data_IF_599206579501
#
_entry.id   IF_599206579501
#
_cell.length_a   1.000
_cell.length_b   1.000
_cell.length_c   1.000
_cell.angle_alpha   90.00
_cell.angle_beta   90.00
_cell.angle_gamma   90.00
#
_symmetry.space_group_name_H-M   'P 1'
#
loop_
_entity.id
_entity.type
_entity.pdbx_description
1 polymer ?
2 non-polymer ?
3 water ?
#
# COMPACT_ATOMS: atom_id res chain seq x y z
CA UNK A 3 2.29 -30.35 18.16
C UNK A 3 1.98 -29.16 17.26
N UNK A 4 1.69 -28.01 17.88
CA UNK A 4 1.45 -26.76 17.17
C UNK A 4 2.50 -25.74 17.60
N UNK A 5 2.80 -24.80 16.70
CA UNK A 5 3.70 -23.69 16.98
C UNK A 5 2.90 -22.41 16.93
N UNK A 6 3.06 -21.58 17.97
CA UNK A 6 2.30 -20.34 18.07
C UNK A 6 2.97 -19.49 19.16
N UNK A 7 3.66 -18.43 18.76
CA UNK A 7 4.35 -17.60 19.72
C UNK A 7 3.37 -16.73 20.49
N UNK A 8 3.75 -16.36 21.71
CA UNK A 8 3.03 -15.33 22.42
C UNK A 8 3.24 -14.02 21.66
N UNK A 9 2.17 -13.28 21.35
CA UNK A 9 2.34 -12.02 20.60
C UNK A 9 3.26 -11.05 21.33
N UNK A 10 4.12 -10.37 20.57
CA UNK A 10 4.99 -9.33 21.10
C UNK A 10 4.57 -8.01 20.47
N UNK A 11 4.73 -6.91 21.22
CA UNK A 11 4.40 -5.59 20.69
C UNK A 11 5.67 -4.94 20.12
N UNK A 12 5.68 -4.74 18.80
CA UNK A 12 6.81 -4.11 18.11
C UNK A 12 6.77 -2.59 18.17
N UNK A 13 5.59 -2.02 18.39
CA UNK A 13 5.41 -0.59 18.55
C UNK A 13 4.30 -0.42 19.58
N UNK A 14 4.42 0.60 20.41
CA UNK A 14 3.50 0.85 21.51
C UNK A 14 3.59 2.32 21.86
N UNK A 15 2.57 2.88 22.51
CA UNK A 15 2.59 4.32 22.80
C UNK A 15 3.84 4.70 23.61
N UNK A 16 4.46 5.81 23.23
CA UNK A 16 5.72 6.21 23.86
C UNK A 16 6.96 5.76 23.09
N UNK A 17 6.93 4.57 22.48
CA UNK A 17 8.05 4.08 21.68
C UNK A 17 8.43 5.12 20.64
N UNK A 18 9.72 5.46 20.59
CA UNK A 18 10.29 6.41 19.64
C UNK A 18 9.61 7.77 19.74
N UNK A 19 9.05 8.08 20.92
CA UNK A 19 8.39 9.32 21.29
C UNK A 19 6.99 9.43 20.69
N UNK A 20 6.50 8.38 20.02
CA UNK A 20 5.26 8.47 19.29
C UNK A 20 4.09 8.11 20.17
N UNK A 21 3.06 8.97 20.14
CA UNK A 21 1.81 8.66 20.86
C UNK A 21 1.07 7.50 20.22
N UNK A 22 1.10 7.40 18.89
CA UNK A 22 0.26 6.45 18.19
C UNK A 22 1.02 5.65 17.15
N UNK A 23 0.44 4.50 16.80
CA UNK A 23 0.96 3.59 15.79
C UNK A 23 -0.21 2.85 15.15
N UNK A 24 -0.14 2.67 13.83
CA UNK A 24 -1.19 1.95 13.10
C UNK A 24 -0.62 1.45 11.77
N UNK A 25 -1.38 0.54 11.16
CA UNK A 25 -1.29 0.20 9.74
C UNK A 25 -0.07 -0.68 9.50
N UNK A 26 -0.16 -1.99 9.77
CA UNK A 26 1.02 -2.86 9.67
C UNK A 26 1.30 -3.25 8.23
N UNK A 27 2.58 -3.33 7.89
CA UNK A 27 3.02 -3.97 6.66
C UNK A 27 4.10 -4.97 7.03
N UNK A 28 4.16 -6.07 6.28
CA UNK A 28 5.04 -7.17 6.67
C UNK A 28 5.52 -7.91 5.44
N UNK A 29 6.84 -8.03 5.28
CA UNK A 29 7.42 -8.70 4.12
C UNK A 29 8.66 -9.46 4.56
N UNK A 30 8.91 -10.59 3.91
CA UNK A 30 10.12 -11.38 4.15
C UNK A 30 11.06 -11.21 2.96
N UNK A 31 12.32 -10.88 3.22
CA UNK A 31 13.23 -10.69 2.11
C UNK A 31 13.84 -12.03 1.70
N UNK A 32 14.60 -12.02 0.60
CA UNK A 32 15.18 -13.27 0.11
C UNK A 32 16.29 -13.76 1.03
N UNK A 33 16.89 -12.88 1.83
CA UNK A 33 17.81 -13.33 2.88
C UNK A 33 17.09 -13.87 4.11
N UNK A 34 15.76 -13.96 4.10
CA UNK A 34 15.05 -14.43 5.28
C UNK A 34 14.77 -13.39 6.35
N UNK A 35 15.05 -12.12 6.11
CA UNK A 35 14.74 -11.08 7.07
C UNK A 35 13.27 -10.73 7.03
N UNK A 36 12.64 -10.63 8.20
CA UNK A 36 11.28 -10.09 8.30
C UNK A 36 11.36 -8.57 8.46
N UNK A 37 10.59 -7.85 7.64
CA UNK A 37 10.49 -6.41 7.70
C UNK A 37 9.07 -6.04 8.09
N UNK A 38 8.93 -5.28 9.19
CA UNK A 38 7.65 -4.78 9.66
C UNK A 38 7.69 -3.27 9.58
N UNK A 39 6.86 -2.69 8.73
CA UNK A 39 6.76 -1.23 8.68
C UNK A 39 5.41 -0.78 9.23
N UNK A 40 5.34 0.50 9.60
CA UNK A 40 4.26 1.00 10.43
C UNK A 40 4.15 2.50 10.23
N UNK A 41 2.95 3.03 10.42
CA UNK A 41 2.76 4.48 10.57
C UNK A 41 3.25 4.87 11.95
N UNK A 42 4.27 5.73 12.02
CA UNK A 42 4.62 6.35 13.29
C UNK A 42 3.71 7.57 13.43
N UNK A 43 2.60 7.41 14.14
CA UNK A 43 1.54 8.43 14.20
C UNK A 43 1.77 9.24 15.48
N UNK A 44 2.67 10.23 15.36
CA UNK A 44 3.26 10.81 16.55
C UNK A 44 2.26 11.55 17.42
N UNK A 45 1.25 12.17 16.82
CA UNK A 45 0.27 12.92 17.59
C UNK A 45 -0.94 12.10 17.98
N UNK A 46 -0.95 10.81 17.66
CA UNK A 46 -2.02 9.91 18.07
C UNK A 46 -2.47 9.03 16.94
N UNK A 47 -3.40 8.15 17.25
CA UNK A 47 -3.80 7.15 16.27
C UNK A 47 -4.63 7.71 15.12
N UNK A 48 -5.05 8.96 15.17
CA UNK A 48 -5.96 9.45 14.15
C UNK A 48 -5.28 9.61 12.79
N UNK A 49 -6.07 9.40 11.73
CA UNK A 49 -5.62 9.67 10.37
C UNK A 49 -5.18 11.12 10.20
N UNK A 50 -4.36 11.37 9.18
CA UNK A 50 -4.13 12.73 8.70
C UNK A 50 -5.47 13.36 8.36
N UNK A 51 -5.62 14.68 8.43
CA UNK A 51 -4.59 15.69 8.69
C UNK A 51 -4.28 15.90 10.17
N UNK A 52 -3.42 16.88 10.47
CA UNK A 52 -3.05 17.25 11.84
C UNK A 52 -2.33 16.11 12.57
N UNK A 53 -1.57 15.30 11.85
CA UNK A 53 -0.77 14.30 12.53
C UNK A 53 0.60 14.22 11.88
N UNK A 54 1.64 14.37 12.69
CA UNK A 54 3.00 14.16 12.22
C UNK A 54 3.24 12.66 12.09
N UNK A 55 2.93 12.10 10.92
CA UNK A 55 3.02 10.65 10.70
C UNK A 55 4.25 10.37 9.85
N UNK A 56 5.15 9.54 10.38
CA UNK A 56 6.34 9.06 9.70
C UNK A 56 6.26 7.56 9.43
N UNK A 57 7.14 7.10 8.54
CA UNK A 57 7.31 5.67 8.27
C UNK A 57 8.35 5.11 9.24
N UNK A 58 7.98 4.07 9.97
CA UNK A 58 8.93 3.37 10.83
C UNK A 58 9.08 1.92 10.42
N UNK A 59 10.15 1.26 10.84
CA UNK A 59 10.40 -0.12 10.40
C UNK A 59 11.20 -0.87 11.48
N UNK A 60 10.90 -2.15 11.64
CA UNK A 60 11.69 -3.06 12.46
C UNK A 60 12.11 -4.25 11.61
N UNK A 61 13.29 -4.79 11.91
CA UNK A 61 13.88 -5.91 11.18
C UNK A 61 14.13 -7.07 12.12
N UNK A 62 13.84 -8.30 11.67
CA UNK A 62 14.19 -9.52 12.40
C UNK A 62 14.86 -10.45 11.39
N UNK A 63 16.18 -10.50 11.44
CA UNK A 63 16.91 -11.38 10.55
C UNK A 63 16.72 -12.84 10.96
N UNK A 64 17.02 -13.74 10.02
CA UNK A 64 16.96 -15.17 10.30
C UNK A 64 17.86 -15.48 11.49
N UNK A 65 17.35 -16.27 12.43
CA UNK A 65 18.06 -16.57 13.67
C UNK A 65 18.53 -15.28 14.35
N UNK A 66 17.58 -14.36 14.54
CA UNK A 66 17.87 -13.10 15.18
C UNK A 66 16.67 -12.62 15.95
N UNK A 67 16.89 -11.57 16.71
CA UNK A 67 15.85 -10.89 17.47
C UNK A 67 15.38 -9.64 16.73
N UNK A 68 14.25 -9.09 17.15
CA UNK A 68 13.78 -7.84 16.56
C UNK A 68 14.75 -6.73 16.90
N UNK A 69 15.33 -6.11 15.87
CA UNK A 69 16.07 -4.87 16.08
C UNK A 69 15.12 -3.76 16.48
N UNK A 70 15.63 -2.79 17.25
CA UNK A 70 14.80 -1.66 17.63
C UNK A 70 14.32 -0.93 16.38
N UNK A 71 13.19 -0.23 16.50
CA UNK A 71 12.61 0.44 15.35
C UNK A 71 13.36 1.72 15.03
N UNK A 72 13.28 2.13 13.77
CA UNK A 72 13.78 3.43 13.35
C UNK A 72 12.84 4.03 12.33
N UNK A 73 12.87 5.37 12.27
CA UNK A 73 12.09 6.15 11.31
C UNK A 73 12.91 6.26 10.04
N UNK A 74 12.30 5.90 8.91
CA UNK A 74 12.99 5.89 7.63
C UNK A 74 12.41 6.86 6.64
N UNK A 75 11.30 7.53 6.96
CA UNK A 75 10.75 8.60 6.14
C UNK A 75 9.99 9.57 7.03
N UNK A 76 10.30 10.86 6.90
CA UNK A 76 9.87 11.88 7.86
C UNK A 76 9.77 13.20 7.11
N UNK A 77 8.55 13.65 6.83
CA UNK A 77 8.30 14.90 6.14
C UNK A 77 8.17 16.05 7.13
N UNK A 78 8.34 17.30 6.68
CA UNK A 78 8.27 18.46 7.59
C UNK A 78 6.92 18.58 8.29
N UNK A 79 6.97 19.13 9.51
CA UNK A 79 5.73 19.49 10.20
C UNK A 79 4.79 18.31 10.35
N UNK A 80 3.50 18.60 10.27
CA UNK A 80 2.48 17.55 10.28
C UNK A 80 2.05 17.16 8.86
N UNK A 81 3.01 17.17 7.94
CA UNK A 81 2.82 16.58 6.62
C UNK A 81 3.01 15.07 6.75
N UNK A 82 2.02 14.30 6.32
CA UNK A 82 1.93 12.90 6.72
C UNK A 82 2.47 11.96 5.65
N UNK A 83 3.21 10.96 6.08
CA UNK A 83 3.44 9.76 5.29
C UNK A 83 2.61 8.66 5.96
N UNK A 84 1.62 8.14 5.25
CA UNK A 84 0.63 7.27 5.88
C UNK A 84 0.30 6.09 4.97
N UNK A 85 0.19 4.89 5.56
CA UNK A 85 -0.20 3.65 4.89
C UNK A 85 0.93 3.05 4.04
N UNK A 86 1.78 2.21 4.62
CA UNK A 86 2.90 1.69 3.82
C UNK A 86 2.55 0.34 3.16
N UNK A 87 3.34 0.01 2.13
CA UNK A 87 3.25 -1.27 1.45
C UNK A 87 4.65 -1.70 1.03
N UNK A 88 5.02 -2.92 1.37
CA UNK A 88 6.36 -3.44 1.14
C UNK A 88 6.34 -4.46 0.02
N UNK A 89 7.46 -4.59 -0.68
CA UNK A 89 7.58 -5.60 -1.72
C UNK A 89 9.04 -5.96 -1.93
N UNK A 90 9.38 -7.21 -1.61
CA UNK A 90 10.64 -7.78 -2.04
C UNK A 90 10.53 -8.21 -3.49
N UNK A 91 11.46 -7.75 -4.33
CA UNK A 91 11.48 -8.11 -5.74
C UNK A 91 12.92 -8.30 -6.20
N UNK A 92 13.08 -8.97 -7.35
CA UNK A 92 14.40 -9.34 -7.81
C UNK A 92 14.54 -9.04 -9.30
N UNK A 93 15.78 -8.84 -9.72
CA UNK A 93 16.16 -8.68 -11.11
C UNK A 93 17.45 -9.49 -11.31
N UNK A 94 17.62 -10.03 -12.52
CA UNK A 94 18.83 -10.77 -12.88
C UNK A 94 19.85 -9.80 -13.44
N UNK A 95 20.93 -9.57 -12.70
CA UNK A 95 21.99 -8.65 -13.10
C UNK A 95 23.28 -9.45 -13.18
N UNK A 96 23.74 -9.72 -14.41
CA UNK A 96 25.01 -10.39 -14.65
C UNK A 96 25.10 -11.72 -13.90
N UNK A 97 24.04 -12.51 -14.01
CA UNK A 97 24.03 -13.86 -13.48
C UNK A 97 23.69 -13.99 -12.00
N UNK A 98 23.57 -12.88 -11.27
CA UNK A 98 23.11 -12.93 -9.89
C UNK A 98 21.72 -12.32 -9.82
N UNK A 99 20.91 -12.84 -8.91
CA UNK A 99 19.60 -12.26 -8.63
C UNK A 99 19.80 -11.16 -7.59
N UNK A 100 19.59 -9.92 -7.99
CA UNK A 100 19.73 -8.76 -7.10
C UNK A 100 18.36 -8.41 -6.52
N UNK A 101 18.32 -8.21 -5.22
CA UNK A 101 17.08 -7.90 -4.52
C UNK A 101 16.95 -6.41 -4.25
N UNK A 102 15.78 -5.87 -4.53
CA UNK A 102 15.42 -4.52 -4.10
C UNK A 102 14.13 -4.63 -3.31
N UNK A 103 14.10 -4.00 -2.14
CA UNK A 103 12.90 -3.98 -1.31
C UNK A 103 12.23 -2.64 -1.56
N UNK A 104 11.02 -2.70 -2.11
CA UNK A 104 10.25 -1.52 -2.45
C UNK A 104 9.26 -1.21 -1.34
N UNK A 105 9.04 0.08 -1.11
CA UNK A 105 8.04 0.55 -0.17
C UNK A 105 7.35 1.76 -0.79
N UNK A 106 6.02 1.73 -0.85
CA UNK A 106 5.27 2.92 -1.23
C UNK A 106 4.40 3.36 -0.05
N UNK A 107 4.14 4.66 0.02
CA UNK A 107 3.36 5.27 1.10
C UNK A 107 2.51 6.38 0.49
N UNK A 108 1.44 6.74 1.20
CA UNK A 108 0.62 7.88 0.78
C UNK A 108 1.11 9.12 1.53
N UNK A 109 1.04 10.25 0.85
CA UNK A 109 1.68 11.46 1.34
C UNK A 109 0.74 12.62 1.10
N UNK A 110 0.59 13.45 2.13
CA UNK A 110 -0.22 14.66 2.14
C UNK A 110 0.62 15.83 2.64
N UNK A 111 0.46 17.03 2.08
CA UNK A 111 1.04 18.21 2.71
C UNK A 111 0.34 18.47 4.04
N UNK A 112 0.90 19.40 4.80
CA UNK A 112 0.31 19.72 6.09
C UNK A 112 -1.13 20.22 5.90
N UNK A 113 -2.03 19.71 6.73
CA UNK A 113 -3.41 20.16 6.71
C UNK A 113 -4.34 19.33 5.87
N UNK A 114 -3.84 18.33 5.15
CA UNK A 114 -4.72 17.59 4.25
C UNK A 114 -4.64 16.11 4.54
N UNK A 115 -5.73 15.44 4.17
CA UNK A 115 -5.83 14.00 4.28
C UNK A 115 -7.07 13.56 3.54
N UNK A 116 -7.42 12.29 3.69
CA UNK A 116 -8.57 11.73 2.97
C UNK A 116 -9.82 12.62 3.02
N UNK A 117 -10.28 13.13 4.17
CA UNK A 117 -11.59 13.82 4.18
C UNK A 117 -11.62 15.12 3.41
N UNK A 118 -10.51 15.83 3.23
CA UNK A 118 -10.55 17.12 2.55
C UNK A 118 -9.58 17.20 1.39
N UNK A 119 -9.12 16.07 0.87
CA UNK A 119 -8.16 16.10 -0.22
C UNK A 119 -8.74 16.83 -1.42
N UNK A 120 -7.93 17.67 -2.04
CA UNK A 120 -8.27 18.24 -3.32
C UNK A 120 -7.95 17.25 -4.42
N UNK A 121 -8.34 17.60 -5.66
CA UNK A 121 -8.11 16.74 -6.81
C UNK A 121 -6.83 17.10 -7.55
N UNK A 122 -6.50 16.27 -8.52
CA UNK A 122 -5.39 16.54 -9.42
C UNK A 122 -4.13 15.79 -9.03
N UNK A 123 -3.21 15.70 -9.98
CA UNK A 123 -1.94 15.02 -9.78
C UNK A 123 -0.99 15.81 -8.90
N UNK A 124 -1.25 17.10 -8.73
CA UNK A 124 -0.28 17.99 -8.14
C UNK A 124 0.75 18.53 -9.10
N UNK A 125 0.66 18.17 -10.39
CA UNK A 125 1.64 18.57 -11.40
C UNK A 125 0.95 19.28 -12.55
N UNK A 126 1.69 20.21 -13.16
CA UNK A 126 1.32 20.82 -14.43
C UNK A 126 2.18 20.21 -15.54
N UNK A 127 1.54 19.70 -16.59
CA UNK A 127 2.28 19.17 -17.73
C UNK A 127 2.45 20.24 -18.78
N UNK A 128 3.69 20.61 -19.06
CA UNK A 128 4.02 21.61 -20.08
C UNK A 128 4.91 20.92 -21.10
N UNK A 129 4.39 20.72 -22.30
CA UNK A 129 5.12 20.08 -23.40
C UNK A 129 5.78 18.77 -22.94
N UNK A 130 4.95 17.83 -22.51
CA UNK A 130 5.42 16.50 -22.16
C UNK A 130 6.15 16.38 -20.84
N UNK A 131 6.56 17.49 -20.23
CA UNK A 131 7.23 17.50 -18.94
C UNK A 131 6.24 17.84 -17.83
N UNK A 132 6.43 17.23 -16.66
CA UNK A 132 5.57 17.44 -15.50
C UNK A 132 6.28 18.28 -14.46
N UNK A 133 5.62 19.35 -14.00
CA UNK A 133 6.19 20.29 -13.03
C UNK A 133 5.30 20.41 -11.80
N UNK A 134 5.94 20.30 -10.63
CA UNK A 134 5.26 20.47 -9.35
C UNK A 134 4.50 21.78 -9.28
N UNK A 135 3.25 21.72 -8.87
CA UNK A 135 2.45 22.92 -8.72
C UNK A 135 2.65 23.49 -7.33
N UNK A 136 2.83 24.81 -7.26
CA UNK A 136 2.75 25.58 -6.02
C UNK A 136 1.64 26.61 -6.17
N UNK A 137 0.93 26.87 -5.06
CA UNK A 137 -0.16 27.85 -4.97
C UNK A 137 0.22 28.94 -3.96
N UNK A 138 -0.24 30.17 -4.21
CA UNK A 138 -0.06 31.22 -3.23
C UNK A 138 -1.37 31.49 -2.51
N UNK A 139 -1.29 32.34 -1.48
CA UNK A 139 -2.45 32.72 -0.68
C UNK A 139 -3.61 33.24 -1.51
N UNK A 140 -3.36 33.73 -2.73
CA UNK A 140 -4.41 34.25 -3.61
C UNK A 140 -4.85 33.25 -4.67
N UNK A 141 -4.48 31.98 -4.52
CA UNK A 141 -4.94 30.89 -5.40
C UNK A 141 -4.35 30.96 -6.80
N UNK A 142 -3.23 31.65 -6.98
CA UNK A 142 -2.52 31.63 -8.25
C UNK A 142 -1.64 30.40 -8.35
N UNK A 143 -1.38 29.98 -9.58
CA UNK A 143 -0.65 28.75 -9.85
C UNK A 143 0.78 29.05 -10.26
N UNK A 144 1.72 28.29 -9.71
CA UNK A 144 3.12 28.42 -10.03
C UNK A 144 3.66 27.04 -10.36
N UNK A 145 4.81 27.01 -11.03
CA UNK A 145 5.43 25.74 -11.42
C UNK A 145 6.91 25.75 -11.03
N UNK A 146 7.39 24.58 -10.63
CA UNK A 146 8.78 24.37 -10.27
C UNK A 146 9.43 23.65 -11.44
N UNK A 147 10.33 24.34 -12.14
CA UNK A 147 10.90 23.83 -13.36
C UNK A 147 12.36 23.46 -13.11
N UNK A 148 13.18 23.45 -14.17
CA UNK A 148 14.55 23.02 -14.04
C UNK A 148 15.31 23.92 -13.06
N UNK A 149 16.31 23.35 -12.41
CA UNK A 149 17.05 23.98 -11.32
C UNK A 149 16.16 24.36 -10.13
N UNK A 150 14.96 23.79 -10.05
CA UNK A 150 14.02 24.19 -9.02
C UNK A 150 13.47 25.60 -9.16
N UNK A 151 13.78 26.28 -10.25
CA UNK A 151 13.36 27.67 -10.41
C UNK A 151 11.85 27.73 -10.58
N UNK A 152 11.20 28.62 -9.85
CA UNK A 152 9.74 28.73 -9.81
C UNK A 152 9.27 29.73 -10.86
N UNK A 153 8.26 29.33 -11.63
CA UNK A 153 7.63 30.17 -12.64
C UNK A 153 6.20 30.50 -12.25
N UNK A 154 5.80 31.75 -12.41
CA UNK A 154 4.43 32.14 -12.11
C UNK A 154 3.50 31.70 -13.25
N UNK A 155 2.24 32.14 -13.17
CA UNK A 155 1.22 31.70 -14.11
C UNK A 155 1.30 32.38 -15.47
N UNK A 156 2.15 33.38 -15.63
CA UNK A 156 2.39 33.98 -16.93
C UNK A 156 3.54 33.29 -17.65
N UNK A 157 4.04 32.18 -17.12
CA UNK A 157 5.23 31.57 -17.66
C UNK A 157 6.50 32.33 -17.37
N UNK A 158 6.47 33.28 -16.43
CA UNK A 158 7.62 34.12 -16.12
C UNK A 158 8.31 33.65 -14.85
N UNK A 159 9.61 33.93 -14.80
CA UNK A 159 10.46 33.49 -13.71
C UNK A 159 10.34 34.42 -12.50
N UNK A 160 10.31 33.83 -11.31
CA UNK A 160 10.17 34.55 -10.04
C UNK A 160 11.47 34.48 -9.27
N UNK A 161 11.53 35.21 -8.14
CA UNK A 161 12.65 35.11 -7.21
C UNK A 161 12.53 33.93 -6.23
N UNK A 162 11.69 32.94 -6.50
CA UNK A 162 11.58 31.76 -5.65
C UNK A 162 12.29 30.58 -6.29
N UNK A 163 12.92 29.75 -5.44
CA UNK A 163 13.50 28.46 -5.79
C UNK A 163 12.96 27.45 -4.80
N UNK A 164 12.53 26.28 -5.29
CA UNK A 164 12.11 25.18 -4.42
C UNK A 164 13.09 24.03 -4.55
N UNK A 165 13.70 23.64 -3.43
CA UNK A 165 14.52 22.44 -3.39
C UNK A 165 13.65 21.19 -3.52
N UNK A 166 14.29 20.05 -3.72
CA UNK A 166 13.55 18.80 -3.88
C UNK A 166 12.87 18.35 -2.60
N UNK A 167 13.35 18.77 -1.43
CA UNK A 167 12.62 18.44 -0.21
C UNK A 167 11.55 19.49 0.09
N UNK A 168 11.21 20.33 -0.88
CA UNK A 168 10.14 21.32 -0.89
C UNK A 168 10.52 22.59 -0.13
N UNK A 169 11.76 22.70 0.35
CA UNK A 169 12.23 23.95 0.93
C UNK A 169 12.13 25.07 -0.09
N UNK A 170 11.61 26.23 0.34
CA UNK A 170 11.41 27.39 -0.51
C UNK A 170 12.44 28.47 -0.19
N UNK A 171 13.05 29.03 -1.23
CA UNK A 171 14.13 29.99 -1.10
C UNK A 171 13.77 31.22 -1.93
N UNK A 172 13.89 32.40 -1.33
CA UNK A 172 13.61 33.67 -1.99
C UNK A 172 14.81 34.58 -1.80
N UNK A 173 15.54 34.86 -2.89
CA UNK A 173 16.75 35.68 -2.83
C UNK A 173 17.74 35.14 -1.80
N UNK A 174 18.05 33.84 -1.91
CA UNK A 174 19.03 33.20 -1.05
C UNK A 174 18.54 32.81 0.32
N UNK A 175 17.49 33.45 0.83
CA UNK A 175 16.93 33.17 2.15
C UNK A 175 15.84 32.11 2.04
N UNK A 176 15.76 31.24 3.04
CA UNK A 176 14.62 30.34 3.13
C UNK A 176 13.39 31.11 3.61
N UNK A 177 12.28 30.94 2.91
CA UNK A 177 11.04 31.59 3.32
C UNK A 177 9.97 30.59 3.76
N UNK A 178 10.21 29.30 3.63
CA UNK A 178 9.27 28.32 4.14
C UNK A 178 9.57 26.95 3.57
N UNK A 179 8.58 26.06 3.69
CA UNK A 179 8.58 24.76 3.06
C UNK A 179 7.19 24.53 2.49
N UNK A 180 7.13 24.14 1.21
CA UNK A 180 5.88 24.10 0.47
C UNK A 180 4.92 23.02 0.95
N UNK A 181 5.39 22.07 1.73
CA UNK A 181 4.50 21.12 2.39
C UNK A 181 3.91 21.67 3.68
N UNK A 182 4.31 22.86 4.12
CA UNK A 182 3.86 23.39 5.40
C UNK A 182 2.74 24.39 5.19
N UNK A 183 1.90 24.53 6.22
CA UNK A 183 0.71 25.35 6.09
C UNK A 183 0.96 26.83 6.36
N UNK A 184 2.19 27.23 6.72
CA UNK A 184 2.54 28.65 6.84
C UNK A 184 3.42 29.15 5.68
N UNK A 185 3.67 28.31 4.68
CA UNK A 185 4.55 28.68 3.60
C UNK A 185 3.87 29.69 2.68
N UNK A 186 4.63 30.64 2.11
CA UNK A 186 4.03 31.58 1.16
C UNK A 186 3.65 30.94 -0.16
N UNK A 187 4.32 29.86 -0.55
CA UNK A 187 3.90 29.04 -1.68
C UNK A 187 3.67 27.62 -1.19
N UNK A 188 2.56 27.01 -1.58
CA UNK A 188 2.16 25.73 -1.03
C UNK A 188 1.92 24.71 -2.14
N UNK A 189 2.36 23.48 -1.88
CA UNK A 189 2.00 22.37 -2.77
C UNK A 189 0.49 22.15 -2.74
N UNK A 190 -0.02 21.57 -3.84
CA UNK A 190 -1.45 21.32 -3.92
C UNK A 190 -1.85 20.36 -2.80
N UNK A 191 -2.98 20.66 -2.16
CA UNK A 191 -3.46 19.87 -1.04
C UNK A 191 -4.12 18.59 -1.50
N UNK A 192 -3.33 17.65 -2.01
CA UNK A 192 -3.87 16.43 -2.60
C UNK A 192 -2.95 15.24 -2.28
N UNK A 193 -3.45 14.03 -2.61
CA UNK A 193 -2.77 12.80 -2.23
C UNK A 193 -1.70 12.43 -3.23
N UNK A 194 -0.54 12.04 -2.73
CA UNK A 194 0.54 11.51 -3.54
C UNK A 194 0.88 10.10 -3.07
N UNK A 195 1.37 9.26 -3.98
CA UNK A 195 2.05 8.02 -3.60
C UNK A 195 3.54 8.25 -3.81
N UNK A 196 4.33 7.98 -2.78
CA UNK A 196 5.77 8.13 -2.87
C UNK A 196 6.41 6.77 -2.62
N UNK A 197 7.55 6.54 -3.25
CA UNK A 197 8.27 5.27 -3.18
C UNK A 197 9.69 5.49 -2.66
N UNK A 198 10.12 4.60 -1.76
CA UNK A 198 11.52 4.45 -1.37
C UNK A 198 11.91 3.00 -1.59
N UNK A 199 13.21 2.74 -1.62
CA UNK A 199 13.67 1.37 -1.82
C UNK A 199 14.94 1.13 -1.02
N UNK A 200 15.26 -0.16 -0.82
CA UNK A 200 16.44 -0.56 -0.08
C UNK A 200 17.15 -1.69 -0.81
N UNK A 201 18.47 -1.55 -0.95
CA UNK A 201 19.31 -2.56 -1.59
C UNK A 201 20.17 -3.31 -0.60
N UNK A 202 20.04 -3.03 0.69
CA UNK A 202 20.82 -3.71 1.71
C UNK A 202 19.91 -4.38 2.73
N UNK A 203 18.88 -5.07 2.25
CA UNK A 203 18.02 -5.90 3.10
C UNK A 203 17.21 -5.08 4.10
N UNK A 204 16.84 -3.85 3.75
CA UNK A 204 15.98 -3.04 4.59
C UNK A 204 16.68 -2.14 5.59
N UNK A 205 18.01 -2.12 5.61
CA UNK A 205 18.74 -1.31 6.57
C UNK A 205 18.74 0.17 6.22
N UNK A 206 18.96 0.52 4.96
CA UNK A 206 18.93 1.92 4.57
C UNK A 206 18.01 2.07 3.37
N UNK A 207 17.48 3.28 3.21
CA UNK A 207 16.44 3.53 2.24
C UNK A 207 16.80 4.74 1.40
N UNK A 208 16.30 4.74 0.17
CA UNK A 208 16.50 5.87 -0.72
C UNK A 208 15.68 7.07 -0.25
N UNK A 209 15.95 8.21 -0.86
CA UNK A 209 15.09 9.37 -0.70
C UNK A 209 13.77 9.12 -1.43
N UNK A 210 12.67 9.71 -0.97
CA UNK A 210 11.36 9.45 -1.60
C UNK A 210 11.30 9.95 -3.03
N UNK A 211 10.76 9.12 -3.92
CA UNK A 211 10.43 9.54 -5.27
C UNK A 211 8.91 9.58 -5.41
N UNK A 212 8.40 10.71 -5.90
CA UNK A 212 6.96 10.87 -6.07
C UNK A 212 6.51 10.12 -7.31
N UNK A 213 5.41 9.36 -7.19
CA UNK A 213 4.90 8.56 -8.30
C UNK A 213 3.69 9.19 -9.00
N UNK A 214 3.11 10.25 -8.44
CA UNK A 214 1.98 10.94 -9.10
C UNK A 214 2.22 11.34 -10.55
N UNK A 215 3.36 11.94 -10.94
CA UNK A 215 3.43 12.62 -12.25
C UNK A 215 3.39 11.66 -13.42
N UNK A 216 2.35 11.76 -14.23
CA UNK A 216 2.15 10.82 -15.32
C UNK A 216 1.53 9.52 -14.89
N UNK A 217 1.00 9.45 -13.66
CA UNK A 217 0.38 8.24 -13.14
C UNK A 217 -1.00 8.55 -12.58
N UNK A 218 -1.06 9.44 -11.60
CA UNK A 218 -2.36 9.82 -11.05
C UNK A 218 -3.11 10.70 -12.05
N UNK A 219 -4.40 10.43 -12.22
CA UNK A 219 -5.23 11.16 -13.17
C UNK A 219 -5.81 12.41 -12.52
N UNK A 220 -5.94 13.47 -13.32
CA UNK A 220 -6.27 14.78 -12.76
C UNK A 220 -7.65 14.81 -12.13
N UNK A 221 -8.55 13.90 -12.50
CA UNK A 221 -9.87 13.85 -11.87
C UNK A 221 -9.84 13.12 -10.54
N UNK A 222 -8.75 12.43 -10.21
CA UNK A 222 -8.67 11.72 -8.93
C UNK A 222 -8.42 12.70 -7.80
N UNK A 223 -9.12 12.48 -6.70
CA UNK A 223 -8.87 13.22 -5.47
C UNK A 223 -7.96 12.39 -4.57
N UNK A 224 -8.53 11.43 -3.85
CA UNK A 224 -7.66 10.53 -3.11
C UNK A 224 -6.96 9.59 -4.09
N UNK A 225 -5.74 9.21 -3.72
CA UNK A 225 -4.90 8.38 -4.57
C UNK A 225 -3.82 7.85 -3.63
N UNK A 226 -3.97 6.61 -3.18
CA UNK A 226 -3.20 6.17 -2.03
C UNK A 226 -2.84 4.69 -2.06
N UNK A 227 -1.80 4.38 -1.30
CA UNK A 227 -1.39 3.01 -1.05
C UNK A 227 -2.52 2.22 -0.39
N UNK A 228 -2.77 1.00 -0.89
CA UNK A 228 -3.55 0.00 -0.17
C UNK A 228 -2.58 -0.71 0.76
N UNK A 229 -2.63 -0.44 2.07
CA UNK A 229 -1.51 -0.83 2.94
C UNK A 229 -1.33 -2.34 3.06
N UNK A 230 -0.07 -2.73 3.27
CA UNK A 230 0.24 -4.15 3.40
C UNK A 230 1.46 -4.49 2.59
N UNK A 231 1.28 -5.17 1.45
CA UNK A 231 2.38 -5.46 0.55
C UNK A 231 1.88 -5.47 -0.89
N UNK A 232 2.85 -5.35 -1.82
CA UNK A 232 2.64 -5.72 -3.21
C UNK A 232 3.32 -7.05 -3.55
N UNK A 233 3.25 -7.42 -4.83
CA UNK A 233 3.85 -8.69 -5.26
C UNK A 233 4.54 -8.47 -6.61
N UNK A 234 5.59 -9.26 -6.85
CA UNK A 234 6.24 -9.32 -8.14
C UNK A 234 5.77 -10.58 -8.84
N UNK A 235 5.28 -10.44 -10.06
CA UNK A 235 4.68 -11.58 -10.76
C UNK A 235 5.75 -12.61 -11.06
N UNK A 236 5.44 -13.87 -10.78
CA UNK A 236 6.37 -14.97 -11.03
C UNK A 236 6.12 -15.71 -12.35
N UNK A 237 4.87 -15.88 -12.76
CA UNK A 237 4.51 -16.72 -13.89
C UNK A 237 3.93 -15.92 -15.05
N UNK A 238 4.03 -16.49 -16.24
CA UNK A 238 3.39 -15.89 -17.40
C UNK A 238 4.22 -14.82 -18.07
N UNK A 239 3.59 -14.16 -19.04
CA UNK A 239 4.32 -13.18 -19.85
C UNK A 239 4.72 -11.94 -19.06
N UNK A 240 4.08 -11.68 -17.92
CA UNK A 240 4.40 -10.52 -17.09
C UNK A 240 5.29 -10.89 -15.93
N UNK A 241 6.04 -11.98 -16.05
CA UNK A 241 7.00 -12.38 -15.03
C UNK A 241 7.98 -11.25 -14.82
N UNK A 242 8.26 -10.91 -13.56
CA UNK A 242 9.13 -9.80 -13.22
C UNK A 242 8.42 -8.48 -12.97
N UNK A 243 7.15 -8.35 -13.39
CA UNK A 243 6.41 -7.12 -13.18
C UNK A 243 6.14 -6.90 -11.68
N UNK A 244 6.33 -5.65 -11.24
CA UNK A 244 6.00 -5.25 -9.86
C UNK A 244 4.57 -4.77 -9.79
N UNK A 245 3.80 -5.25 -8.81
CA UNK A 245 2.40 -4.91 -8.68
C UNK A 245 2.12 -4.43 -7.25
N UNK A 246 1.66 -3.19 -7.11
CA UNK A 246 1.31 -2.58 -5.82
C UNK A 246 -0.17 -2.26 -5.79
N UNK A 247 -0.96 -2.84 -4.89
CA UNK A 247 -2.36 -2.42 -4.80
C UNK A 247 -2.52 -1.00 -4.28
N UNK A 248 -3.49 -0.28 -4.83
CA UNK A 248 -3.80 1.09 -4.47
C UNK A 248 -5.32 1.25 -4.49
N UNK A 249 -5.80 2.43 -4.11
CA UNK A 249 -7.17 2.83 -4.39
C UNK A 249 -7.21 4.34 -4.51
N UNK A 250 -8.35 4.84 -5.00
CA UNK A 250 -8.48 6.26 -5.29
C UNK A 250 -9.96 6.61 -5.31
N UNK A 251 -10.23 7.91 -5.27
CA UNK A 251 -11.57 8.45 -5.40
C UNK A 251 -11.67 9.27 -6.68
N UNK A 252 -12.91 9.49 -7.11
CA UNK A 252 -13.18 10.37 -8.23
C UNK A 252 -13.88 11.63 -7.71
N UNK A 253 -14.35 12.47 -8.65
CA UNK A 253 -14.93 13.75 -8.27
C UNK A 253 -16.14 13.56 -7.39
N UNK A 254 -16.83 12.42 -7.53
CA UNK A 254 -17.95 12.03 -6.69
C UNK A 254 -17.52 11.46 -5.34
N UNK A 255 -16.21 11.46 -5.03
CA UNK A 255 -15.66 10.84 -3.81
C UNK A 255 -15.94 9.33 -3.74
N UNK A 256 -16.05 8.68 -4.89
CA UNK A 256 -16.27 7.24 -4.94
C UNK A 256 -14.92 6.51 -4.93
N UNK A 257 -14.76 5.56 -4.01
CA UNK A 257 -13.52 4.78 -3.90
C UNK A 257 -13.50 3.59 -4.85
N UNK A 258 -12.40 3.44 -5.59
CA UNK A 258 -12.16 2.32 -6.50
C UNK A 258 -10.76 1.76 -6.29
N UNK A 259 -10.66 0.44 -6.14
CA UNK A 259 -9.38 -0.24 -6.01
C UNK A 259 -8.71 -0.38 -7.37
N UNK A 260 -7.39 -0.52 -7.37
CA UNK A 260 -6.64 -0.76 -8.59
C UNK A 260 -5.24 -1.22 -8.18
N UNK A 261 -4.42 -1.49 -9.19
CA UNK A 261 -2.99 -1.66 -8.98
C UNK A 261 -2.27 -0.72 -9.94
N UNK A 262 -1.12 -0.25 -9.50
CA UNK A 262 -0.10 0.33 -10.35
C UNK A 262 0.96 -0.74 -10.55
N UNK A 263 1.64 -0.71 -11.70
CA UNK A 263 2.61 -1.76 -11.99
C UNK A 263 3.79 -1.22 -12.77
N UNK A 264 4.90 -1.93 -12.68
CA UNK A 264 6.14 -1.50 -13.31
C UNK A 264 6.82 -2.67 -14.00
N UNK A 265 7.13 -2.50 -15.28
CA UNK A 265 7.81 -3.52 -16.06
C UNK A 265 9.29 -3.27 -16.20
N UNK A 266 9.82 -2.18 -15.63
CA UNK A 266 11.25 -1.93 -15.61
C UNK A 266 11.77 -1.76 -14.19
N UNK A 267 11.19 -2.53 -13.27
CA UNK A 267 11.77 -2.70 -11.93
C UNK A 267 11.73 -1.40 -11.13
N UNK A 268 10.63 -0.67 -11.26
CA UNK A 268 10.35 0.50 -10.45
C UNK A 268 10.60 1.84 -11.13
N UNK A 269 11.32 1.83 -12.27
CA UNK A 269 11.71 3.07 -12.94
C UNK A 269 10.49 3.86 -13.44
N UNK A 270 9.49 3.17 -13.99
CA UNK A 270 8.27 3.82 -14.48
C UNK A 270 7.05 3.00 -14.07
N UNK A 271 5.93 3.69 -13.90
CA UNK A 271 4.71 3.06 -13.41
C UNK A 271 3.54 3.37 -14.34
N UNK A 272 2.62 2.42 -14.41
CA UNK A 272 1.37 2.61 -15.11
C UNK A 272 0.23 2.26 -14.17
N UNK A 273 -0.94 2.80 -14.47
CA UNK A 273 -2.13 2.55 -13.67
C UNK A 273 -3.01 1.54 -14.38
N UNK A 274 -3.33 0.45 -13.70
CA UNK A 274 -4.33 -0.45 -14.24
C UNK A 274 -5.73 0.07 -14.00
N UNK A 275 -6.68 -0.48 -14.76
CA UNK A 275 -8.08 -0.18 -14.50
C UNK A 275 -8.48 -0.67 -13.11
N UNK A 276 -9.52 -0.07 -12.59
CA UNK A 276 -10.16 -0.58 -11.40
C UNK A 276 -11.09 -1.73 -11.77
N UNK A 277 -11.34 -2.66 -10.84
CA UNK A 277 -12.44 -3.61 -11.05
C UNK A 277 -13.80 -2.91 -11.19
N UNK A 278 -13.91 -1.65 -10.77
CA UNK A 278 -15.13 -0.87 -10.99
C UNK A 278 -15.35 -0.59 -12.48
N UNK A 279 -14.27 -0.57 -13.26
CA UNK A 279 -14.35 -0.23 -14.68
C UNK A 279 -14.83 -1.46 -15.42
N UNK A 280 -16.07 -1.39 -15.92
CA UNK A 280 -16.66 -2.49 -16.68
C UNK A 280 -17.19 -1.96 -18.01
N UNK A 281 -17.87 -2.80 -18.80
CA UNK A 281 -18.42 -2.33 -20.06
C UNK A 281 -19.49 -1.27 -19.86
N UNK A 282 -20.04 -1.13 -18.66
CA UNK A 282 -21.14 -0.21 -18.41
C UNK A 282 -20.87 0.82 -17.33
N UNK A 283 -19.79 0.69 -16.55
CA UNK A 283 -19.47 1.62 -15.47
C UNK A 283 -18.05 2.11 -15.67
N UNK A 284 -17.80 3.38 -15.34
CA UNK A 284 -16.47 3.96 -15.39
C UNK A 284 -16.09 4.48 -14.02
N UNK A 285 -14.94 4.07 -13.51
CA UNK A 285 -14.56 4.56 -12.18
C UNK A 285 -14.29 6.06 -12.18
N UNK A 286 -14.18 6.70 -13.34
CA UNK A 286 -14.05 8.15 -13.37
C UNK A 286 -15.34 8.85 -12.96
N UNK A 287 -16.51 8.26 -13.28
CA UNK A 287 -17.78 8.96 -13.17
C UNK A 287 -18.82 8.26 -12.31
N UNK A 288 -18.62 6.98 -11.99
CA UNK A 288 -19.47 6.24 -11.07
C UNK A 288 -19.77 7.08 -9.84
N UNK A 289 -21.02 7.01 -9.34
CA UNK A 289 -21.41 7.77 -8.17
C UNK A 289 -22.20 6.96 -7.16
N UNK A 290 -22.57 5.72 -7.46
CA UNK A 290 -23.34 4.90 -6.53
C UNK A 290 -23.03 3.42 -6.78
N UNK A 291 -23.36 2.60 -5.81
CA UNK A 291 -22.99 1.20 -5.85
C UNK A 291 -21.93 0.87 -4.80
N UNK A 292 -21.49 -0.39 -4.84
CA UNK A 292 -20.51 -0.88 -3.89
C UNK A 292 -19.13 -0.27 -4.18
N UNK A 293 -18.54 0.38 -3.19
CA UNK A 293 -17.20 0.92 -3.36
C UNK A 293 -16.18 -0.16 -3.04
N UNK A 294 -15.09 -0.15 -3.80
CA UNK A 294 -14.01 -1.10 -3.62
C UNK A 294 -12.80 -0.29 -3.19
N UNK A 295 -12.24 -0.60 -2.00
CA UNK A 295 -11.31 0.34 -1.40
C UNK A 295 -9.96 -0.37 -1.19
N UNK A 296 -9.47 -0.47 0.05
CA UNK A 296 -8.22 -1.16 0.33
C UNK A 296 -8.24 -2.59 -0.18
N UNK A 297 -7.09 -3.07 -0.64
CA UNK A 297 -7.03 -4.35 -1.33
C UNK A 297 -5.62 -4.91 -1.29
N UNK A 298 -5.55 -6.23 -1.52
CA UNK A 298 -4.30 -6.97 -1.65
C UNK A 298 -4.45 -7.98 -2.78
N UNK A 299 -3.33 -8.38 -3.35
CA UNK A 299 -3.33 -9.17 -4.57
C UNK A 299 -2.48 -10.42 -4.39
N UNK A 300 -2.92 -11.52 -5.00
CA UNK A 300 -2.12 -12.74 -5.07
C UNK A 300 -2.13 -13.25 -6.51
N UNK A 301 -1.16 -14.11 -6.81
CA UNK A 301 -0.95 -14.65 -8.14
C UNK A 301 -1.36 -16.12 -8.21
N UNK A 302 -2.00 -16.51 -9.31
CA UNK A 302 -2.37 -17.90 -9.58
C UNK A 302 -1.21 -18.62 -10.22
N UNK A 303 -1.26 -19.95 -10.32
CA UNK A 303 -0.10 -20.67 -10.91
C UNK A 303 0.25 -20.25 -12.32
N UNK A 304 -0.72 -19.83 -13.14
CA UNK A 304 -0.43 -19.42 -14.52
C UNK A 304 -0.15 -17.93 -14.63
N UNK A 305 -0.07 -17.21 -13.52
CA UNK A 305 0.20 -15.78 -13.57
C UNK A 305 -1.03 -14.92 -13.53
N UNK A 306 -2.21 -15.54 -13.51
CA UNK A 306 -3.46 -14.81 -13.33
C UNK A 306 -3.48 -14.11 -11.97
N UNK A 307 -4.03 -12.89 -11.92
CA UNK A 307 -4.07 -12.13 -10.68
C UNK A 307 -5.45 -12.18 -10.03
N UNK A 308 -5.46 -12.20 -8.69
CA UNK A 308 -6.66 -12.17 -7.87
C UNK A 308 -6.54 -11.03 -6.88
N UNK A 309 -7.49 -10.09 -6.93
CA UNK A 309 -7.45 -8.89 -6.08
C UNK A 309 -8.58 -8.99 -5.07
N UNK A 310 -8.22 -9.10 -3.78
CA UNK A 310 -9.18 -9.18 -2.69
C UNK A 310 -9.38 -7.78 -2.13
N UNK A 311 -10.65 -7.37 -1.95
CA UNK A 311 -10.98 -5.96 -1.75
C UNK A 311 -11.89 -5.75 -0.56
N UNK A 312 -11.46 -4.90 0.37
CA UNK A 312 -12.38 -4.24 1.28
C UNK A 312 -13.42 -3.51 0.44
N UNK A 313 -14.66 -3.51 0.90
CA UNK A 313 -15.74 -2.89 0.14
C UNK A 313 -16.89 -2.60 1.08
N UNK A 314 -17.86 -1.84 0.57
CA UNK A 314 -18.99 -1.46 1.43
C UNK A 314 -20.06 -2.55 1.53
N UNK A 315 -19.86 -3.70 0.91
CA UNK A 315 -20.75 -4.83 1.08
C UNK A 315 -20.36 -5.67 2.28
N UNK A 316 -21.08 -6.78 2.45
CA UNK A 316 -20.89 -7.59 3.63
C UNK A 316 -19.74 -8.58 3.49
N UNK A 317 -19.31 -8.89 2.27
CA UNK A 317 -18.29 -9.90 2.04
C UNK A 317 -17.20 -9.36 1.16
N UNK A 318 -16.04 -9.99 1.26
CA UNK A 318 -14.89 -9.69 0.43
C UNK A 318 -15.22 -9.87 -1.06
N UNK A 319 -14.92 -8.86 -1.85
CA UNK A 319 -15.01 -8.94 -3.31
C UNK A 319 -13.66 -9.34 -3.89
N UNK A 320 -13.69 -10.22 -4.88
CA UNK A 320 -12.47 -10.69 -5.51
C UNK A 320 -12.59 -10.44 -7.00
N UNK A 321 -11.56 -9.86 -7.59
CA UNK A 321 -11.52 -9.60 -9.02
C UNK A 321 -10.36 -10.38 -9.64
N UNK A 322 -10.49 -10.66 -10.93
CA UNK A 322 -9.51 -11.45 -11.67
C UNK A 322 -8.96 -10.65 -12.84
N UNK A 323 -7.65 -10.72 -13.05
CA UNK A 323 -6.99 -10.06 -14.17
C UNK A 323 -6.22 -11.10 -14.97
N UNK A 324 -6.41 -11.08 -16.28
CA UNK A 324 -5.71 -11.99 -17.18
C UNK A 324 -4.50 -11.32 -17.82
N UNK A 325 -4.27 -10.04 -17.53
CA UNK A 325 -3.23 -9.27 -18.20
C UNK A 325 -2.28 -8.61 -17.20
N UNK A 326 -2.11 -9.19 -16.03
CA UNK A 326 -1.10 -8.69 -15.10
C UNK A 326 -1.45 -7.39 -14.41
N UNK A 327 -2.73 -7.08 -14.23
CA UNK A 327 -3.18 -5.91 -13.51
C UNK A 327 -3.68 -4.76 -14.35
N UNK A 328 -3.64 -4.87 -15.68
CA UNK A 328 -4.06 -3.75 -16.54
C UNK A 328 -5.57 -3.57 -16.50
N UNK A 329 -6.31 -4.68 -16.51
CA UNK A 329 -7.76 -4.68 -16.51
C UNK A 329 -8.21 -5.87 -15.69
N UNK A 330 -9.50 -5.90 -15.36
CA UNK A 330 -10.07 -6.96 -14.56
C UNK A 330 -11.37 -7.44 -15.20
N UNK A 331 -11.58 -8.76 -15.16
CA UNK A 331 -12.83 -9.37 -15.59
C UNK A 331 -14.01 -8.58 -15.03
N UNK A 332 -15.04 -8.40 -15.87
CA UNK A 332 -16.14 -7.54 -15.47
C UNK A 332 -17.03 -8.15 -14.39
N UNK A 333 -16.91 -9.44 -14.11
CA UNK A 333 -17.66 -10.03 -13.01
C UNK A 333 -16.76 -10.02 -11.76
N UNK A 334 -17.23 -9.37 -10.71
CA UNK A 334 -16.47 -9.21 -9.47
C UNK A 334 -17.28 -9.79 -8.31
N UNK A 335 -17.22 -11.10 -8.09
CA UNK A 335 -18.13 -11.72 -7.12
C UNK A 335 -17.71 -11.49 -5.67
N UNK A 336 -18.66 -11.71 -4.78
CA UNK A 336 -18.34 -11.88 -3.37
C UNK A 336 -17.86 -13.30 -3.11
N UNK A 337 -17.04 -13.46 -2.08
CA UNK A 337 -16.75 -14.78 -1.53
C UNK A 337 -17.39 -14.80 -0.15
N UNK A 338 -18.51 -15.53 -0.02
CA UNK A 338 -19.31 -15.57 1.20
C UNK A 338 -18.64 -16.32 2.34
N UNK A 339 -17.44 -16.88 2.15
CA UNK A 339 -16.69 -17.37 3.31
C UNK A 339 -15.91 -16.27 4.01
N UNK A 340 -15.93 -15.05 3.47
CA UNK A 340 -14.99 -14.00 3.88
C UNK A 340 -15.77 -12.76 4.28
N UNK A 341 -16.45 -12.85 5.41
CA UNK A 341 -17.15 -11.69 5.95
C UNK A 341 -16.17 -10.55 6.12
N UNK A 342 -16.63 -9.34 5.80
CA UNK A 342 -15.75 -8.20 5.56
C UNK A 342 -16.40 -6.96 6.16
N UNK A 343 -16.09 -6.63 7.44
CA UNK A 343 -16.81 -5.55 8.13
C UNK A 343 -16.24 -4.17 7.84
N UNK A 344 -15.73 -3.97 6.63
CA UNK A 344 -15.17 -2.69 6.18
C UNK A 344 -13.86 -2.44 6.90
N UNK A 345 -12.89 -3.33 6.67
CA UNK A 345 -11.60 -3.25 7.30
C UNK A 345 -10.56 -3.75 6.30
N UNK A 346 -9.33 -3.25 6.44
CA UNK A 346 -8.24 -3.78 5.63
C UNK A 346 -8.10 -5.29 5.86
N UNK A 347 -7.56 -5.96 4.85
CA UNK A 347 -7.37 -7.40 4.91
C UNK A 347 -6.01 -7.72 4.31
N UNK A 348 -5.56 -8.95 4.54
CA UNK A 348 -4.29 -9.39 4.03
C UNK A 348 -4.50 -10.74 3.36
N UNK A 349 -3.94 -10.91 2.17
CA UNK A 349 -3.93 -12.21 1.50
C UNK A 349 -2.58 -12.35 0.84
N UNK A 350 -1.93 -13.51 1.01
CA UNK A 350 -0.61 -13.77 0.47
C UNK A 350 -0.58 -15.12 -0.22
N UNK A 351 0.36 -15.26 -1.14
CA UNK A 351 0.69 -16.56 -1.71
C UNK A 351 1.54 -17.36 -0.74
N UNK A 352 1.29 -18.66 -0.68
CA UNK A 352 2.08 -19.57 0.14
C UNK A 352 3.01 -20.37 -0.76
N UNK A 353 4.30 -20.42 -0.40
CA UNK A 353 5.31 -21.05 -1.25
C UNK A 353 5.11 -22.56 -1.38
N UNK A 354 4.66 -23.22 -0.33
CA UNK A 354 4.57 -24.65 -0.37
C UNK A 354 3.24 -25.17 -0.87
N UNK A 355 3.19 -26.47 -1.11
CA UNK A 355 1.94 -27.15 -1.42
C UNK A 355 1.26 -27.55 -0.12
N UNK A 356 -0.07 -27.50 -0.11
CA UNK A 356 -0.84 -28.01 1.02
C UNK A 356 -1.86 -29.00 0.46
N UNK A 357 -1.82 -30.23 0.95
CA UNK A 357 -2.69 -31.30 0.45
C UNK A 357 -2.53 -31.45 -1.06
N UNK A 358 -1.32 -31.26 -1.55
CA UNK A 358 -1.05 -31.41 -2.97
C UNK A 358 -1.57 -30.29 -3.85
N UNK A 359 -1.99 -29.16 -3.28
CA UNK A 359 -2.46 -28.03 -4.06
C UNK A 359 -1.69 -26.77 -3.69
N UNK A 360 -1.66 -25.84 -4.63
CA UNK A 360 -1.20 -24.48 -4.35
C UNK A 360 -2.22 -23.76 -3.45
N UNK A 361 -1.73 -22.87 -2.60
CA UNK A 361 -2.58 -22.30 -1.56
C UNK A 361 -2.24 -20.85 -1.28
N UNK A 362 -3.23 -20.14 -0.72
CA UNK A 362 -3.08 -18.76 -0.27
C UNK A 362 -3.49 -18.67 1.19
N UNK A 363 -2.96 -17.65 1.89
CA UNK A 363 -3.31 -17.37 3.28
C UNK A 363 -3.96 -15.99 3.35
N UNK A 364 -5.03 -15.91 4.13
CA UNK A 364 -5.91 -14.75 4.25
C UNK A 364 -6.08 -14.43 5.73
N UNK A 365 -6.06 -13.13 6.08
CA UNK A 365 -6.40 -12.73 7.44
C UNK A 365 -7.20 -11.43 7.38
N UNK A 366 -8.16 -11.32 8.31
CA UNK A 366 -9.01 -10.13 8.47
C UNK A 366 -9.86 -10.37 9.71
N UNK A 367 -10.64 -9.38 10.17
CA UNK A 367 -11.58 -9.63 11.28
C UNK A 367 -12.85 -10.29 10.77
N UNK A 368 -13.03 -11.56 11.13
CA UNK A 368 -14.11 -12.37 10.57
C UNK A 368 -15.30 -12.19 11.49
N UNK A 369 -16.00 -11.08 11.28
CA UNK A 369 -17.14 -10.70 12.11
C UNK A 369 -17.82 -9.51 11.43
N UNK A 370 -18.84 -8.97 12.09
CA UNK A 370 -19.52 -7.77 11.63
C UNK A 370 -18.93 -6.51 12.22
N UNK A 371 -17.86 -6.61 13.00
CA UNK A 371 -17.04 -5.47 13.37
C UNK A 371 -15.59 -5.93 13.44
N UNK A 372 -14.70 -5.02 13.83
CA UNK A 372 -13.27 -5.32 13.85
C UNK A 372 -12.90 -6.13 15.09
N UNK A 373 -13.38 -7.38 15.11
CA UNK A 373 -13.08 -8.36 16.15
C UNK A 373 -12.87 -9.73 15.50
N UNK A 374 -12.47 -10.70 16.31
CA UNK A 374 -12.30 -12.08 15.84
C UNK A 374 -11.35 -12.13 14.64
N UNK A 375 -10.10 -11.70 14.84
CA UNK A 375 -9.12 -11.88 13.80
C UNK A 375 -8.96 -13.35 13.45
N UNK A 376 -9.08 -13.70 12.18
CA UNK A 376 -8.98 -15.09 11.75
C UNK A 376 -7.98 -15.21 10.61
N UNK A 377 -7.25 -16.31 10.61
CA UNK A 377 -6.35 -16.67 9.52
C UNK A 377 -6.95 -17.86 8.79
N UNK A 378 -7.09 -17.74 7.47
CA UNK A 378 -7.73 -18.77 6.66
C UNK A 378 -6.76 -19.30 5.63
N UNK A 379 -6.90 -20.59 5.31
CA UNK A 379 -6.08 -21.22 4.28
C UNK A 379 -7.01 -21.61 3.13
N UNK A 380 -6.69 -21.12 1.93
CA UNK A 380 -7.45 -21.44 0.74
C UNK A 380 -6.64 -22.24 -0.27
N UNK A 381 -7.20 -23.37 -0.69
CA UNK A 381 -6.58 -24.19 -1.73
C UNK A 381 -7.11 -23.76 -3.09
N UNK A 382 -6.19 -23.62 -4.04
CA UNK A 382 -6.55 -23.20 -5.40
C UNK A 382 -6.94 -24.43 -6.20
N UNK A 383 -8.19 -24.48 -6.66
CA UNK A 383 -8.68 -25.54 -7.54
C UNK A 383 -9.01 -24.97 -8.91
N UNK A 384 -8.53 -25.62 -9.97
CA UNK A 384 -8.95 -25.31 -11.34
C UNK A 384 -10.33 -25.90 -11.60
N UNK A 385 -11.21 -25.12 -12.23
CA UNK A 385 -12.60 -25.56 -12.41
C UNK A 385 -13.17 -25.04 -13.75
N UNK A 386 -12.72 -25.65 -14.84
CA UNK A 386 -13.30 -25.27 -16.12
C UNK A 386 -12.78 -23.97 -16.68
N UNK A 387 -13.66 -23.09 -17.18
CA UNK A 387 -13.20 -21.90 -17.89
C UNK A 387 -14.30 -20.84 -17.94
N UNK A 388 -13.86 -19.61 -18.18
CA UNK A 388 -14.73 -18.46 -18.35
C UNK A 388 -15.32 -18.46 -19.76
N UNK A 389 -16.06 -17.39 -20.08
CA UNK A 389 -16.59 -17.23 -21.44
C UNK A 389 -15.47 -17.12 -22.45
N UNK A 390 -14.40 -16.40 -22.09
CA UNK A 390 -13.27 -16.18 -22.99
C UNK A 390 -12.26 -17.33 -22.98
N UNK A 391 -12.64 -18.51 -22.46
CA UNK A 391 -11.78 -19.67 -22.39
C UNK A 391 -10.76 -19.67 -21.28
N UNK A 392 -10.63 -18.57 -20.52
CA UNK A 392 -9.56 -18.43 -19.53
C UNK A 392 -9.77 -19.41 -18.37
N UNK A 393 -8.69 -19.96 -17.80
CA UNK A 393 -8.82 -20.86 -16.63
C UNK A 393 -9.58 -20.24 -15.46
N UNK A 394 -10.47 -21.04 -14.88
CA UNK A 394 -11.20 -20.66 -13.68
C UNK A 394 -10.49 -21.25 -12.46
N UNK A 395 -10.01 -20.38 -11.56
CA UNK A 395 -9.49 -20.77 -10.27
C UNK A 395 -10.48 -20.39 -9.18
N UNK A 396 -10.70 -21.30 -8.25
CA UNK A 396 -11.57 -21.05 -7.11
C UNK A 396 -10.91 -21.55 -5.83
N UNK A 397 -11.45 -21.11 -4.71
CA UNK A 397 -10.76 -21.22 -3.43
C UNK A 397 -11.53 -22.16 -2.52
N UNK A 398 -10.85 -23.19 -2.04
CA UNK A 398 -11.40 -24.07 -1.02
C UNK A 398 -10.78 -23.64 0.31
N UNK A 399 -11.58 -22.98 1.14
CA UNK A 399 -11.15 -22.50 2.45
C UNK A 399 -11.13 -23.66 3.43
N UNK A 400 -10.01 -24.37 3.49
CA UNK A 400 -9.98 -25.59 4.30
C UNK A 400 -9.75 -25.30 5.78
N UNK A 401 -9.03 -24.24 6.13
CA UNK A 401 -8.83 -23.92 7.53
C UNK A 401 -9.27 -22.50 7.83
N UNK A 402 -9.83 -22.32 9.02
CA UNK A 402 -10.32 -21.02 9.48
C UNK A 402 -10.09 -21.00 10.98
N UNK A 403 -9.15 -20.16 11.44
CA UNK A 403 -8.65 -20.23 12.80
C UNK A 403 -8.60 -18.84 13.44
N UNK A 404 -9.22 -18.72 14.60
CA UNK A 404 -9.23 -17.46 15.34
C UNK A 404 -7.88 -17.29 16.02
N UNK A 405 -7.12 -16.26 15.61
CA UNK A 405 -5.84 -15.93 16.23
C UNK A 405 -5.97 -14.78 17.22
N UNK A 406 -7.08 -14.04 17.18
CA UNK A 406 -7.26 -12.89 18.08
C UNK A 406 -8.75 -12.78 18.36
N UNK A 407 -9.20 -13.37 19.47
CA UNK A 407 -10.65 -13.41 19.77
C UNK A 407 -11.30 -12.04 19.93
N UNK A 408 -10.61 -11.09 20.55
CA UNK A 408 -11.21 -9.77 20.72
C UNK A 408 -10.94 -8.82 19.57
N UNK A 409 -10.61 -7.58 19.91
CA UNK A 409 -10.38 -6.54 18.90
C UNK A 409 -9.33 -6.99 17.90
N UNK A 410 -9.55 -6.66 16.64
CA UNK A 410 -8.59 -7.00 15.58
C UNK A 410 -8.96 -6.16 14.37
N UNK A 411 -7.99 -5.42 13.82
CA UNK A 411 -8.26 -4.43 12.79
C UNK A 411 -7.36 -4.74 11.60
N UNK A 412 -6.49 -3.81 11.21
CA UNK A 412 -5.61 -4.06 10.08
C UNK A 412 -4.57 -5.12 10.41
N UNK A 413 -4.18 -5.89 9.40
CA UNK A 413 -3.21 -6.96 9.61
C UNK A 413 -2.42 -7.20 8.34
N UNK A 414 -1.29 -7.91 8.49
CA UNK A 414 -0.48 -8.28 7.33
C UNK A 414 0.24 -9.58 7.62
N UNK A 415 0.21 -10.48 6.63
CA UNK A 415 0.80 -11.80 6.72
C UNK A 415 2.13 -11.82 6.01
N UNK A 416 2.97 -12.78 6.39
CA UNK A 416 4.20 -13.03 5.67
C UNK A 416 4.59 -14.48 5.91
N UNK A 417 5.30 -15.06 4.96
CA UNK A 417 5.80 -16.41 5.11
C UNK A 417 7.23 -16.35 5.59
N UNK A 418 7.54 -17.12 6.62
CA UNK A 418 8.88 -17.23 7.14
C UNK A 418 9.70 -18.24 6.33
N UNK A 419 11.04 -18.13 6.35
CA UNK A 419 11.86 -19.02 5.51
C UNK A 419 11.61 -20.51 5.72
N UNK A 420 11.31 -20.94 6.95
CA UNK A 420 11.01 -22.33 7.25
C UNK A 420 9.58 -22.74 6.90
N UNK A 421 8.82 -21.90 6.19
CA UNK A 421 7.44 -22.22 5.88
C UNK A 421 6.44 -21.86 6.95
N UNK A 422 6.88 -21.34 8.08
CA UNK A 422 5.96 -20.85 9.10
C UNK A 422 5.41 -19.49 8.68
N UNK A 423 4.48 -18.95 9.47
CA UNK A 423 3.78 -17.72 9.10
C UNK A 423 3.91 -16.68 10.19
N UNK A 424 4.09 -15.43 9.77
CA UNK A 424 4.11 -14.29 10.68
C UNK A 424 2.88 -13.42 10.47
N UNK A 425 2.48 -12.72 11.52
CA UNK A 425 1.26 -11.91 11.50
C UNK A 425 1.48 -10.64 12.30
N UNK A 426 1.35 -9.50 11.64
CA UNK A 426 1.54 -8.17 12.22
C UNK A 426 0.17 -7.50 12.21
N UNK A 427 -0.33 -7.10 13.38
CA UNK A 427 -1.74 -6.74 13.43
C UNK A 427 -2.07 -5.74 14.53
N UNK A 428 -3.09 -4.91 14.25
CA UNK A 428 -3.74 -4.08 15.25
C UNK A 428 -4.75 -4.89 16.03
N UNK A 429 -4.95 -4.53 17.30
CA UNK A 429 -5.94 -5.24 18.10
C UNK A 429 -5.67 -5.35 19.59
N UNK A 430 -4.45 -5.13 20.03
CA UNK A 430 -4.14 -5.17 21.46
C UNK A 430 -4.34 -3.84 22.17
N UNK A 431 -4.84 -2.81 21.50
CA UNK A 431 -5.12 -1.53 22.13
C UNK A 431 -4.51 -0.38 21.35
N UNK A 432 -4.91 0.83 21.74
CA UNK A 432 -4.57 2.02 20.98
C UNK A 432 -3.07 2.14 20.82
N UNK A 433 -2.61 2.21 19.57
CA UNK A 433 -1.19 2.30 19.28
C UNK A 433 -0.35 1.09 19.60
N UNK A 434 -0.95 -0.06 19.89
CA UNK A 434 -0.20 -1.27 20.20
C UNK A 434 -0.22 -2.21 19.00
N UNK A 435 0.96 -2.51 18.47
CA UNK A 435 1.09 -3.29 17.24
C UNK A 435 1.74 -4.62 17.57
N UNK A 436 1.02 -5.72 17.32
CA UNK A 436 1.45 -7.03 17.76
C UNK A 436 1.97 -7.88 16.61
N UNK A 437 2.95 -8.73 16.92
CA UNK A 437 3.52 -9.66 15.97
C UNK A 437 3.56 -11.06 16.57
N UNK A 438 3.09 -12.04 15.82
CA UNK A 438 3.08 -13.41 16.28
C UNK A 438 3.46 -14.31 15.11
N UNK A 439 4.02 -15.48 15.43
CA UNK A 439 4.36 -16.50 14.44
C UNK A 439 3.67 -17.82 14.76
N UNK A 440 3.42 -18.62 13.72
CA UNK A 440 2.72 -19.89 13.89
C UNK A 440 2.97 -20.78 12.67
N UNK A 441 2.67 -22.06 12.83
CA UNK A 441 2.77 -23.01 11.72
C UNK A 441 1.39 -23.36 11.21
N UNK A 442 1.37 -24.09 10.09
CA UNK A 442 0.10 -24.51 9.50
C UNK A 442 -0.73 -25.34 10.47
N UNK A 443 -0.07 -26.25 11.21
CA UNK A 443 -0.79 -27.10 12.16
C UNK A 443 -1.64 -26.28 13.13
N UNK A 444 -1.11 -25.15 13.61
CA UNK A 444 -1.89 -24.29 14.49
C UNK A 444 -3.21 -23.85 13.85
N UNK A 445 -3.19 -23.62 12.52
CA UNK A 445 -4.39 -23.21 11.82
C UNK A 445 -5.40 -24.35 11.73
N UNK A 446 -4.91 -25.59 11.67
CA UNK A 446 -5.77 -26.75 11.45
C UNK A 446 -6.42 -27.24 12.73
N UNK A 447 -5.73 -27.10 13.87
CA UNK A 447 -6.19 -27.61 15.14
C UNK A 447 -6.89 -26.53 15.96
N UNK A 448 -8.22 -26.47 15.83
CA UNK A 448 -9.00 -25.50 16.57
#
# INVERSE_FOLDING_TARGET
MDDVYKTQPVELFYPGYLESRGYRIPALETTKKGTVLASIDVRNNGDHDAPNNNIDVGIRRKEVNGEWEEGKVILDYPGKSAAIDTSLMSATIEENGIEKERIFLIVTHFPEGYGFPNTEGGSGYKEIDGKYYFILKDAQNNEYTVREDGIVYNSEGNETDYVMKNDKTLIQNGEEVGNALLSNSPLKAVGTAHIEMIYSDDDGNTWSEPEDLNPGLKKEWMKFFGTAPGKGIQIKNGEHKGRLVFPIYYTNQNNFQSSAVIYSDDFGETWKLGESPIDTASVSSETVSSGTQLTECQVVEMPNGQLKLFMRNTGSYTRIATSFDGGATWHDEVPEDTSLREPYCQLSVINYSGKINGKDAIIFSNPDASSRVNGSVKVGLINENGTYDNGEPRYEFDWIYNKTVKPGSFAYSCLTELPDGNLGLFYEGEGAGRMAYTEFDLNYLKFNA
#
